data_IF_599565967794
#
_entry.id   IF_599565967794
#
_cell.length_a   1.000
_cell.length_b   1.000
_cell.length_c   1.000
_cell.angle_alpha   90.00
_cell.angle_beta   90.00
_cell.angle_gamma   90.00
#
_symmetry.space_group_name_H-M   'P 1'
#
loop_
_entity.id
_entity.type
_entity.pdbx_description
1 polymer ?
#
# COMPACT_ATOMS: atom_id res chain seq x y z
N UNK A 1 1.12 13.10 -0.71
CA UNK A 1 2.12 14.36 -0.08
C UNK A 1 2.03 14.03 1.24
N UNK A 2 0.79 13.89 2.31
CA UNK A 2 0.91 13.54 3.22
C UNK A 2 1.49 12.36 4.08
N UNK A 3 2.06 11.42 3.34
CA UNK A 3 1.95 9.97 3.66
C UNK A 3 3.36 9.88 3.99
N UNK A 4 4.56 10.45 3.36
CA UNK A 4 5.82 10.48 3.79
C UNK A 4 5.93 11.76 5.41
N UNK A 5 5.35 12.34 5.64
CA UNK A 5 5.50 13.10 7.37
C UNK A 5 4.51 11.76 8.11
N UNK A 6 3.29 11.82 7.91
CA UNK A 6 2.54 10.69 8.53
C UNK A 6 3.27 9.29 9.16
N UNK A 7 4.33 8.27 8.09
CA UNK A 7 4.95 7.69 8.24
C UNK A 7 6.40 7.91 9.15
N UNK A 8 6.72 8.83 9.02
CA UNK A 8 7.89 9.05 9.99
C UNK A 8 7.29 9.65 11.24
N UNK A 9 6.12 10.42 11.49
CA UNK A 9 5.70 10.52 12.87
C UNK A 9 5.00 8.76 13.61
N UNK A 10 4.80 7.90 13.05
CA UNK A 10 4.00 7.12 13.13
C UNK A 10 5.55 5.96 13.45
N UNK A 11 6.65 5.83 12.70
CA UNK A 11 8.07 5.51 12.55
C UNK A 11 8.53 5.68 14.25
N UNK A 12 8.08 7.36 14.63
CA UNK A 12 8.73 7.65 16.08
C UNK A 12 7.91 7.47 17.02
N UNK A 13 6.74 6.70 16.83
CA UNK A 13 5.58 6.64 18.01
C UNK A 13 5.98 5.22 18.31
N UNK A 14 6.08 4.41 17.20
CA UNK A 14 6.50 2.88 17.28
C UNK A 14 7.64 2.30 17.92
N UNK A 15 8.91 2.76 17.10
CA UNK A 15 10.32 2.03 16.60
C UNK A 15 10.93 3.01 18.33
N UNK A 16 11.58 1.87 19.30
CA UNK A 16 12.43 2.14 20.26
C UNK A 16 13.55 2.45 19.36
N UNK A 17 14.74 3.60 19.98
CA UNK A 17 15.84 4.56 19.17
C UNK A 17 16.56 3.67 18.32
N UNK A 18 16.97 2.31 19.08
CA UNK A 18 18.24 1.27 18.18
C UNK A 18 17.73 0.42 16.72
N UNK A 19 15.94 0.10 17.05
CA UNK A 19 16.19 -0.87 15.46
C UNK A 19 15.12 0.68 14.88
N UNK A 20 14.65 1.93 14.88
CA UNK A 20 14.33 3.07 13.98
C UNK A 20 14.82 2.98 12.51
N UNK A 21 16.20 2.56 12.59
CA UNK A 21 16.70 2.83 11.03
C UNK A 21 16.36 0.97 10.37
N UNK A 22 16.01 0.23 11.34
CA UNK A 22 15.73 -1.16 10.61
C UNK A 22 13.93 -1.08 9.65
N UNK A 23 13.26 -0.13 11.19
CA UNK A 23 12.41 -0.37 10.80
C UNK A 23 11.53 0.63 9.44
N UNK A 24 12.69 1.87 9.30
CA UNK A 24 12.52 2.61 8.00
C UNK A 24 12.83 1.84 6.83
N UNK A 25 14.19 1.20 6.79
CA UNK A 25 14.83 0.51 5.66
C UNK A 25 13.59 -0.61 5.51
N UNK A 26 12.78 -1.03 6.35
CA UNK A 26 11.79 -2.10 5.70
C UNK A 26 10.32 -1.36 5.12
N UNK A 27 9.89 -0.01 5.25
CA UNK A 27 9.29 0.49 5.07
C UNK A 27 9.70 1.25 3.46
N UNK A 28 10.54 1.60 3.39
CA UNK A 28 11.27 1.92 2.02
C UNK A 28 11.45 1.01 1.17
N UNK A 29 12.15 -0.04 1.55
CA UNK A 29 12.08 -1.11 0.80
C UNK A 29 10.79 -1.71 0.43
N UNK A 30 10.05 -1.69 1.36
CA UNK A 30 8.42 -2.50 1.02
C UNK A 30 7.96 -1.43 -0.14
N UNK A 31 7.76 -0.44 -0.05
CA UNK A 31 7.37 0.59 -0.80
C UNK A 31 7.75 0.80 -2.10
N UNK A 32 9.37 0.35 -2.31
CA UNK A 32 10.26 -0.03 -4.09
C UNK A 32 9.43 -1.42 -4.65
N UNK A 33 9.47 -2.46 -3.56
CA UNK A 33 8.63 -3.94 -3.82
C UNK A 33 7.29 -3.61 -3.86
N UNK A 34 6.61 -3.19 -3.74
CA UNK A 34 5.18 -2.48 -4.16
C UNK A 34 4.91 -1.99 -5.09
N UNK A 35 5.74 -0.90 -5.41
CA UNK A 35 5.28 -0.50 -7.34
C UNK A 35 5.84 -1.17 -7.80
N UNK A 36 6.80 -2.10 -7.72
CA UNK A 36 7.08 -3.47 -8.79
C UNK A 36 6.01 -4.33 -9.13
N UNK A 37 5.86 -4.67 -7.76
CA UNK A 37 4.32 -5.37 -8.24
C UNK A 37 3.36 -5.09 -8.21
N UNK A 38 3.24 -3.85 -8.18
CA UNK A 38 2.08 -2.92 -9.23
C UNK A 38 2.22 -2.63 -9.85
N UNK A 39 3.57 -2.48 -10.62
CA UNK A 39 3.78 -2.33 -12.27
C UNK A 39 3.73 -3.63 -13.12
N UNK A 40 4.26 -4.62 -12.02
CA UNK A 40 3.78 -6.12 -13.26
C UNK A 40 2.40 -6.64 -12.61
N UNK A 41 2.12 -6.55 -11.99
CA UNK A 41 0.04 -6.93 -11.83
C UNK A 41 -0.22 -6.36 -12.67
N UNK A 42 -0.33 -5.03 -13.00
CA UNK A 42 -1.00 -3.70 -13.85
C UNK A 42 -0.77 -4.34 -15.87
N UNK A 43 0.76 -4.62 -15.81
CA UNK A 43 0.59 -5.38 -17.21
C UNK A 43 0.48 -6.47 -17.50
N UNK A 44 0.29 -7.33 -16.46
CA UNK A 44 -0.37 -9.12 -16.38
C UNK A 44 -2.02 -8.82 -16.52
N UNK A 45 -2.60 -7.71 -15.44
CA UNK A 45 -3.99 -7.45 -15.94
C UNK A 45 -4.34 -6.89 -16.80
N UNK A 46 -3.96 -5.77 -17.61
CA UNK A 46 -3.94 -5.23 -18.85
C UNK A 46 -4.12 -6.39 -19.76
N UNK A 47 -3.01 -6.89 -20.17
CA UNK A 47 -3.05 -7.86 -20.78
C UNK A 47 -4.23 -9.40 -20.88
N UNK A 48 -4.98 -9.37 -19.98
CA UNK A 48 -5.71 -10.35 -19.68
C UNK A 48 -7.00 -10.13 -19.47
N UNK A 49 -7.11 -9.01 -18.84
CA UNK A 49 -8.64 -8.44 -18.54
C UNK A 49 -8.81 -7.12 -19.07
N UNK A 50 -7.63 -6.50 -19.87
CA UNK A 50 -8.17 -4.81 -19.64
C UNK A 50 -7.58 -4.14 -18.77
N UNK A 51 -7.27 -2.76 -19.39
CA UNK A 51 -6.73 -1.74 -18.22
C UNK A 51 -7.54 -1.00 -16.89
N UNK A 52 -8.78 -1.44 -17.25
CA UNK A 52 -9.77 -0.92 -16.63
C UNK A 52 -9.56 -2.20 -15.13
N UNK A 53 -9.37 -3.08 -15.45
CA UNK A 53 -8.98 -4.20 -14.09
C UNK A 53 -8.33 -3.81 -13.02
N UNK A 54 -7.36 -3.06 -13.62
CA UNK A 54 -6.56 -2.37 -12.32
C UNK A 54 -6.91 -1.55 -11.56
N UNK A 55 -7.94 -0.27 -11.94
CA UNK A 55 -8.17 0.60 -11.02
C UNK A 55 -9.60 -0.62 -10.07
N UNK A 56 -10.21 -1.72 -10.79
CA UNK A 56 -11.15 -1.91 -9.92
C UNK A 56 -10.59 -3.29 -8.90
N UNK A 57 -9.44 -3.62 -8.92
CA UNK A 57 -8.61 -4.26 -7.58
C UNK A 57 -8.19 -3.29 -6.48
N UNK A 58 -7.81 -1.94 -7.06
CA UNK A 58 -7.19 -1.38 -5.86
C UNK A 58 -8.43 -0.21 -5.67
N UNK A 59 -9.66 -0.66 -5.80
CA UNK A 59 -10.84 0.36 -5.64
C UNK A 59 -11.99 -0.57 -4.91
N UNK A 60 -11.64 -2.14 -5.18
CA UNK A 60 -12.34 -3.13 -4.53
C UNK A 60 -11.87 -3.12 -3.18
N UNK A 61 -10.62 -3.17 -2.63
CA UNK A 61 -10.16 -3.17 -1.40
C UNK A 61 -10.96 -2.48 -0.81
N UNK A 62 -11.42 -1.08 -1.07
CA UNK A 62 -12.06 0.16 -0.36
C UNK A 62 -13.25 -0.24 -0.14
N UNK A 63 -13.80 -0.80 -1.10
CA UNK A 63 -15.39 -1.50 -1.23
C UNK A 63 -15.76 -2.64 -0.34
N UNK A 64 -14.61 -3.25 0.14
CA UNK A 64 -15.08 -4.36 0.92
C UNK A 64 -15.14 -4.19 2.45
N UNK A 65 -13.80 -3.29 2.52
CA UNK A 65 -14.53 -2.60 3.85
C UNK A 65 -15.45 -2.05 3.89
N UNK A 66 -16.08 -0.98 2.89
CA UNK A 66 -17.42 -0.56 3.32
C UNK A 66 -18.32 -0.86 3.60
N UNK A 67 -18.52 -2.82 2.84
CA UNK A 67 -19.64 -3.02 2.94
C UNK A 67 -19.73 -3.84 4.38
N UNK A 68 -18.49 -4.12 4.89
CA UNK A 68 -18.60 -4.81 6.22
C UNK A 68 -18.83 -3.61 7.44
N UNK A 69 -18.73 -2.25 7.28
CA UNK A 69 -18.75 -1.66 8.19
C UNK A 69 -20.28 -0.92 7.99
N UNK A 70 -21.03 -1.06 6.99
CA UNK A 70 -22.61 -0.87 7.24
C UNK A 70 -23.10 -2.09 8.18
N UNK A 71 -23.32 -1.72 9.91
CA UNK A 71 -24.48 -1.83 10.01
C UNK A 71 -25.58 -1.40 9.85
N UNK A 72 -26.19 -2.53 9.77
CA UNK A 72 -27.93 -2.50 8.86
C UNK A 72 -28.79 -1.53 9.83
#
# INVERSE_FOLDING_TARGET
GVTYPAVNVLIGKWSPEMERSRTSAVIFSGSAIGTVVSMALSGILSATYGWEWVFYLFGEHITSLYTRCQPN
#
